data_IF_229608566728
#
_entry.id   IF_229608566728
#
_cell.length_a   1.000
_cell.length_b   1.000
_cell.length_c   1.000
_cell.angle_alpha   90.00
_cell.angle_beta   90.00
_cell.angle_gamma   90.00
#
_symmetry.space_group_name_H-M   'P 1'
#
loop_
_entity.id
_entity.type
_entity.pdbx_description
1 polymer ?
#
# COMPACT_ATOMS: atom_id res chain seq x y z
N UNK A 1 -5.30 7.22 -16.61
CA UNK A 1 -6.47 8.45 -15.90
C UNK A 1 -6.06 9.55 -15.00
N UNK A 2 -6.52 10.38 -14.86
CA UNK A 2 -6.44 11.31 -14.07
C UNK A 2 -6.09 11.01 -12.98
N UNK A 3 -4.68 11.61 -11.87
CA UNK A 3 -4.49 10.66 -10.78
C UNK A 3 -4.09 9.68 -10.76
N UNK A 4 -4.51 8.68 -11.51
CA UNK A 4 -3.94 7.05 -11.78
C UNK A 4 -2.54 6.67 -12.07
N UNK A 5 -1.90 5.73 -11.32
CA UNK A 5 -0.51 5.91 -11.98
C UNK A 5 -0.77 3.82 -11.31
N UNK A 6 -0.39 2.86 -12.33
CA UNK A 6 -0.23 1.62 -12.28
C UNK A 6 0.83 1.65 -11.04
N UNK A 7 0.90 1.02 -10.30
CA UNK A 7 1.71 0.46 -9.34
C UNK A 7 2.20 -0.99 -9.79
N UNK A 8 1.65 -2.38 -9.86
CA UNK A 8 1.91 -3.71 -9.91
C UNK A 8 0.45 -4.44 -10.50
N UNK A 9 0.88 -5.65 -10.42
CA UNK A 9 0.14 -6.84 -11.13
C UNK A 9 0.84 -7.83 -10.36
N UNK A 10 0.16 -8.86 -9.68
CA UNK A 10 0.36 -9.63 -9.40
C UNK A 10 0.62 -11.13 -10.62
N UNK A 11 0.79 -12.46 -10.02
CA UNK A 11 0.69 -13.46 -10.81
C UNK A 11 -1.14 -14.29 -11.24
N UNK A 12 -1.00 -13.33 -9.84
CA UNK A 12 -3.12 -13.79 -9.71
C UNK A 12 -3.29 -13.08 -10.67
N UNK A 13 -2.89 -12.01 -11.24
CA UNK A 13 -3.40 -10.66 -12.31
C UNK A 13 -4.25 -11.93 -13.28
N UNK A 14 -5.33 -11.32 -14.17
CA UNK A 14 -5.82 -11.42 -15.35
C UNK A 14 -5.59 -10.47 -16.30
N UNK A 15 -5.00 -11.24 -17.61
CA UNK A 15 -5.03 -10.07 -18.65
C UNK A 15 -6.69 -9.18 -18.36
N UNK A 16 -6.63 -8.27 -19.08
CA UNK A 16 -7.79 -7.22 -19.42
C UNK A 16 -8.66 -8.06 -20.43
N UNK A 17 -9.49 -7.55 -20.88
CA UNK A 17 -10.40 -6.95 -21.58
C UNK A 17 -9.90 -6.52 -22.53
N UNK A 18 -10.33 -6.21 -23.60
CA UNK A 18 -9.53 -5.25 -24.97
C UNK A 18 -9.82 -4.04 -24.58
N UNK A 19 -11.02 -3.24 -23.76
CA UNK A 19 -11.00 -1.84 -23.60
C UNK A 19 -10.94 -1.76 -21.93
N UNK A 20 -9.91 -2.90 -21.53
CA UNK A 20 -9.61 -2.12 -19.81
C UNK A 20 -10.09 -2.82 -18.64
N UNK A 21 -9.45 -3.03 -17.40
CA UNK A 21 -10.44 -2.61 -16.48
C UNK A 21 -10.58 -1.03 -16.09
N UNK A 22 -11.99 -0.80 -15.80
CA UNK A 22 -12.68 0.28 -15.49
C UNK A 22 -12.08 0.45 -14.38
N UNK A 23 -11.28 2.28 -14.21
CA UNK A 23 -11.22 2.14 -12.49
C UNK A 23 -12.01 3.40 -12.14
N UNK A 24 -13.02 3.16 -11.02
CA UNK A 24 -13.59 4.33 -10.54
C UNK A 24 -13.41 4.60 -8.87
N UNK A 25 -13.12 5.83 -8.44
CA UNK A 25 -12.60 6.33 -7.51
C UNK A 25 -13.51 6.62 -6.61
N UNK A 26 -14.49 6.37 -5.66
CA UNK A 26 -15.19 6.90 -4.62
C UNK A 26 -14.96 7.75 -3.22
N UNK A 27 -13.78 7.21 -3.14
CA UNK A 27 -13.36 8.27 -1.95
C UNK A 27 -11.84 8.45 -2.27
N UNK A 28 -11.20 9.48 -2.20
CA UNK A 28 -9.93 9.92 -2.07
C UNK A 28 -8.90 9.71 -0.69
N UNK A 29 -7.66 8.61 -0.67
CA UNK A 29 -6.91 9.05 0.08
C UNK A 29 -7.03 10.13 1.10
N UNK A 30 -6.91 10.52 2.47
CA UNK A 30 -6.91 11.80 3.37
C UNK A 30 -5.88 11.17 4.35
N UNK A 31 -4.84 11.97 4.86
CA UNK A 31 -4.34 12.19 6.21
C UNK A 31 -4.53 12.38 7.37
N UNK A 32 -4.11 11.62 8.39
CA UNK A 32 -4.40 12.04 9.82
C UNK A 32 -4.34 13.70 10.00
N UNK A 33 -4.67 13.91 10.75
CA UNK A 33 -4.65 15.59 10.96
C UNK A 33 -5.00 16.09 12.38
N UNK A 34 -4.45 17.02 13.30
CA UNK A 34 -5.43 17.65 14.27
C UNK A 34 -5.04 19.41 14.20
N UNK A 35 -6.26 19.81 14.61
CA UNK A 35 -5.92 21.57 14.27
C UNK A 35 -6.03 22.12 15.97
N UNK A 36 -5.36 23.26 16.03
CA UNK A 36 -5.51 24.10 16.86
C UNK A 36 -6.46 24.76 17.17
N UNK A 37 -7.66 24.36 18.31
CA UNK A 37 -9.01 25.22 18.36
C UNK A 37 -9.31 26.79 18.57
N UNK A 38 -8.31 27.12 18.77
CA UNK A 38 -7.74 28.72 18.91
C UNK A 38 -6.18 29.54 18.53
N UNK A 39 -6.30 30.38 18.29
CA UNK A 39 -4.82 31.60 18.17
C UNK A 39 -4.12 31.49 19.18
N UNK A 40 -2.89 31.23 19.59
CA UNK A 40 -1.80 31.69 20.40
C UNK A 40 -2.32 33.44 20.96
N UNK A 41 -2.59 33.77 22.04
CA UNK A 41 -2.30 34.37 22.64
C UNK A 41 -1.31 35.66 23.27
N UNK A 42 -0.92 36.50 23.63
CA UNK A 42 0.04 37.05 24.49
C UNK A 42 0.22 37.04 25.50
N UNK A 43 -0.82 36.20 25.86
CA UNK A 43 -1.03 36.24 27.45
C UNK A 43 -1.01 34.04 27.92
N UNK A 44 -1.13 33.98 26.85
CA UNK A 44 -0.48 32.06 26.57
C UNK A 44 0.63 32.06 26.65
N UNK A 45 1.70 33.40 25.86
CA UNK A 45 3.62 32.92 25.56
C UNK A 45 3.78 33.87 26.74
N UNK A 46 3.39 34.61 27.18
CA UNK A 46 4.29 35.85 28.09
C UNK A 46 3.92 35.57 29.57
N UNK A 47 4.29 34.52 29.83
CA UNK A 47 4.20 33.87 31.50
C UNK A 47 5.48 34.61 32.43
N UNK A 48 5.32 36.13 33.41
CA UNK A 48 5.82 35.98 33.39
C UNK A 48 6.86 35.47 34.92
N UNK A 49 6.22 34.27 35.21
CA UNK A 49 6.44 32.55 35.49
C UNK A 49 7.15 31.82 34.54
N UNK A 50 8.34 31.32 34.99
CA UNK A 50 9.15 30.45 34.57
C UNK A 50 8.56 28.86 34.55
N UNK A 51 7.73 28.51 35.38
CA UNK A 51 6.76 27.40 35.36
C UNK A 51 5.44 27.28 34.62
N UNK A 52 5.20 28.24 34.08
CA UNK A 52 3.78 28.22 33.66
C UNK A 52 4.40 28.24 31.50
N UNK A 53 5.64 27.85 31.80
CA UNK A 53 6.03 28.26 30.10
C UNK A 53 4.96 27.37 29.23
N UNK A 54 4.24 27.61 27.57
CA UNK A 54 4.04 26.59 27.19
C UNK A 54 4.99 25.75 26.39
N UNK A 55 4.44 24.29 26.63
CA UNK A 55 4.70 23.50 25.82
C UNK A 55 4.14 22.26 25.49
N UNK A 56 4.59 21.84 24.04
CA UNK A 56 3.97 20.48 23.40
C UNK A 56 4.78 19.26 23.23
N UNK A 57 3.77 18.40 23.75
CA UNK A 57 4.37 17.07 23.30
C UNK A 57 3.75 15.99 22.36
N UNK A 58 4.62 15.39 21.40
CA UNK A 58 3.96 15.11 20.27
C UNK A 58 4.61 13.57 20.11
N UNK A 59 3.78 13.03 19.64
CA UNK A 59 4.29 11.76 20.11
C UNK A 59 3.48 11.04 18.65
N UNK A 60 5.01 10.19 17.48
CA UNK A 60 4.15 9.65 16.45
C UNK A 60 5.27 8.38 16.65
N UNK A 61 4.62 6.89 16.08
CA UNK A 61 5.21 6.21 15.40
C UNK A 61 5.97 5.32 16.45
N UNK A 62 6.06 5.49 18.14
CA UNK A 62 6.71 5.53 19.60
C UNK A 62 7.99 6.45 19.88
N UNK A 63 7.81 7.45 18.66
CA UNK A 63 9.12 8.54 18.62
C UNK A 63 8.17 9.83 19.77
N UNK A 64 9.11 10.75 20.68
CA UNK A 64 8.00 11.89 21.50
C UNK A 64 9.21 12.76 21.39
N UNK A 65 8.59 14.19 21.10
CA UNK A 65 8.92 14.95 21.07
C UNK A 65 8.58 16.00 22.17
N UNK A 66 9.09 16.91 22.92
CA UNK A 66 8.59 17.80 23.81
C UNK A 66 9.32 19.23 23.37
N UNK A 67 8.38 20.21 22.71
CA UNK A 67 8.93 21.84 22.81
C UNK A 67 8.64 22.36 23.92
N UNK A 68 9.46 22.89 24.55
CA UNK A 68 9.07 23.42 25.73
C UNK A 68 9.85 25.22 25.75
N UNK A 69 9.18 26.19 25.58
CA UNK A 69 9.61 27.40 25.87
C UNK A 69 10.51 27.81 27.17
N UNK A 70 10.25 26.60 28.31
CA UNK A 70 11.21 27.05 29.47
C UNK A 70 13.12 26.52 28.81
N UNK A 71 12.69 25.18 27.93
CA UNK A 71 14.42 24.62 27.78
C UNK A 71 14.77 25.60 26.19
N UNK A 72 13.85 26.41 25.75
CA UNK A 72 14.54 26.82 24.55
C UNK A 72 14.42 28.33 24.76
N UNK A 73 15.89 28.61 24.83
CA UNK A 73 16.52 30.04 25.47
C UNK A 73 16.36 31.09 24.20
N UNK A 74 16.38 30.78 23.39
CA UNK A 74 16.81 31.39 22.25
C UNK A 74 14.62 31.62 21.63
N UNK A 75 14.49 30.83 21.78
CA UNK A 75 12.92 31.40 21.35
C UNK A 75 12.22 31.74 22.51
N UNK A 76 12.55 31.80 23.22
CA UNK A 76 11.97 32.21 24.57
C UNK A 76 12.37 34.00 24.45
N UNK A 77 13.42 33.92 24.27
CA UNK A 77 14.11 35.47 24.29
C UNK A 77 13.53 36.17 23.09
N UNK A 78 13.10 35.50 22.00
CA UNK A 78 12.67 35.93 20.62
C UNK A 78 11.31 36.33 21.19
N UNK A 79 10.72 35.61 21.16
CA UNK A 79 9.15 36.07 21.84
C UNK A 79 9.07 37.11 23.12
N UNK A 80 9.90 36.96 24.14
CA UNK A 80 10.26 38.15 24.89
C UNK A 80 10.32 39.28 24.35
N UNK A 81 11.28 39.52 23.16
CA UNK A 81 11.33 40.97 22.49
C UNK A 81 9.94 41.32 21.68
N UNK A 82 9.27 40.00 21.37
CA UNK A 82 8.18 40.59 19.87
C UNK A 82 7.11 40.82 20.75
N UNK A 83 6.77 40.62 22.29
CA UNK A 83 6.02 40.54 23.30
C UNK A 83 6.22 42.00 23.96
N UNK A 84 7.48 42.42 24.29
CA UNK A 84 7.61 43.32 24.75
C UNK A 84 7.22 44.90 23.67
N UNK A 85 7.69 44.58 22.59
CA UNK A 85 7.84 45.98 21.46
C UNK A 85 6.03 45.73 21.62
N UNK A 86 5.50 44.92 21.29
CA UNK A 86 3.52 44.83 21.64
C UNK A 86 3.31 46.08 22.72
N UNK A 87 3.76 45.46 24.04
CA UNK A 87 2.81 46.06 24.88
C UNK A 87 3.66 47.73 24.94
N UNK A 88 4.87 47.73 24.18
CA UNK A 88 5.23 49.55 24.17
C UNK A 88 4.32 50.01 23.18
N UNK A 89 3.94 49.74 21.82
CA UNK A 89 3.21 50.16 21.06
C UNK A 89 1.77 50.53 21.15
N UNK A 90 1.00 49.40 21.81
CA UNK A 90 0.17 49.45 22.77
C UNK A 90 -1.44 49.46 21.61
N UNK A 91 -1.47 49.56 20.25
CA UNK A 91 -2.25 49.68 19.68
C UNK A 91 -2.80 48.03 19.77
N UNK A 92 -3.99 47.82 19.20
CA UNK A 92 -4.99 46.07 19.00
C UNK A 92 -4.31 45.65 17.78
N UNK A 93 -3.81 46.47 16.51
CA UNK A 93 -2.84 45.55 15.33
C UNK A 93 -1.68 45.01 15.81
N UNK A 94 -0.81 46.12 16.03
CA UNK A 94 0.07 45.41 17.02
C UNK A 94 0.62 44.13 17.69
N UNK A 95 -0.71 43.84 18.98
CA UNK A 95 -0.59 43.42 19.58
C UNK A 95 -0.94 42.13 18.41
N UNK A 96 -2.29 41.89 17.50
CA UNK A 96 -2.42 41.11 17.00
C UNK A 96 -1.52 40.45 15.61
N UNK A 97 -0.62 41.25 15.15
CA UNK A 97 0.69 40.78 14.22
C UNK A 97 1.53 40.44 15.38
N UNK A 98 2.01 40.49 16.58
CA UNK A 98 3.16 40.00 17.24
C UNK A 98 2.40 38.52 18.10
N UNK A 99 0.98 38.67 18.09
CA UNK A 99 0.26 36.89 18.18
C UNK A 99 0.55 36.30 16.70
N UNK A 100 0.37 36.55 16.00
CA UNK A 100 0.72 35.52 14.47
C UNK A 100 2.20 35.19 14.58
N UNK A 101 3.01 36.51 14.83
CA UNK A 101 4.49 36.17 14.45
C UNK A 101 4.99 35.23 15.16
N UNK A 102 4.53 35.32 16.85
CA UNK A 102 5.03 33.77 17.78
C UNK A 102 4.56 32.84 17.59
N UNK A 103 3.17 32.98 16.88
CA UNK A 103 2.25 31.40 16.16
C UNK A 103 3.14 31.00 15.46
N UNK A 104 3.69 31.26 14.52
CA UNK A 104 4.43 31.35 13.26
C UNK A 104 5.86 30.27 13.84
N UNK A 105 6.47 30.93 14.87
CA UNK A 105 8.18 31.14 15.30
C UNK A 105 7.49 29.80 15.90
N UNK A 106 6.48 29.27 16.77
CA UNK A 106 6.29 28.21 17.71
C UNK A 106 5.82 26.96 16.44
N UNK A 107 4.88 27.31 15.53
CA UNK A 107 5.07 26.20 14.54
C UNK A 107 6.16 26.06 13.61
N UNK A 108 7.20 26.90 13.65
CA UNK A 108 8.35 26.53 12.77
C UNK A 108 9.41 25.71 14.10
N UNK A 109 9.50 25.86 15.08
CA UNK A 109 10.34 25.30 16.24
C UNK A 109 9.20 23.81 16.20
N UNK A 110 8.48 23.93 16.28
CA UNK A 110 7.52 22.23 16.00
C UNK A 110 7.82 21.57 15.42
N UNK A 111 8.26 22.26 13.70
CA UNK A 111 8.34 21.38 12.82
C UNK A 111 9.87 20.68 12.88
N UNK A 112 10.88 21.97 12.82
CA UNK A 112 12.12 21.75 12.94
C UNK A 112 12.46 20.33 14.38
N UNK A 113 12.02 20.56 15.58
CA UNK A 113 12.26 19.88 16.14
C UNK A 113 11.92 18.16 16.04
N UNK A 114 10.30 18.27 15.27
CA UNK A 114 9.71 16.88 14.51
C UNK A 114 10.56 16.10 13.45
N UNK A 115 11.37 17.16 12.58
CA UNK A 115 12.38 16.79 11.59
C UNK A 115 13.46 16.06 12.10
N UNK A 116 13.83 17.22 12.83
CA UNK A 116 15.07 16.66 13.59
C UNK A 116 15.11 15.52 14.62
N UNK A 117 13.70 14.90 14.87
CA UNK A 117 13.30 13.24 15.05
C UNK A 117 12.98 12.59 14.69
N UNK A 118 12.64 12.88 13.13
CA UNK A 118 12.62 12.21 12.00
C UNK A 118 11.05 11.43 11.92
N UNK A 119 10.33 12.00 12.70
CA UNK A 119 8.89 11.76 12.60
C UNK A 119 8.31 12.53 11.32
N UNK A 120 7.24 12.00 10.57
CA UNK A 120 6.63 11.81 9.64
C UNK A 120 5.53 12.70 9.84
N UNK A 121 5.17 13.89 10.08
CA UNK A 121 4.83 15.06 10.31
C UNK A 121 4.90 16.70 9.67
N UNK A 122 3.81 16.82 9.59
CA UNK A 122 3.73 18.33 8.40
C UNK A 122 3.02 19.15 9.44
N UNK A 123 3.56 20.12 9.94
CA UNK A 123 3.44 21.47 10.86
C UNK A 123 3.53 22.69 10.08
N UNK A 124 1.90 23.21 10.29
CA UNK A 124 1.68 24.91 9.74
C UNK A 124 0.65 25.89 10.41
N UNK A 125 0.58 26.09 9.85
CA UNK A 125 -0.19 27.93 10.06
C UNK A 125 -0.92 28.05 9.03
N UNK A 126 -2.23 27.22 9.41
CA UNK A 126 -3.53 27.70 8.60
C UNK A 126 -4.33 28.88 8.81
N UNK A 127 -4.41 29.74 7.57
CA UNK A 127 -4.90 30.86 7.63
C UNK A 127 -6.18 31.01 6.72
N UNK A 128 -7.66 30.99 7.33
CA UNK A 128 -8.68 31.02 6.87
C UNK A 128 -9.39 32.01 6.27
N UNK A 129 -8.60 33.15 6.44
CA UNK A 129 -8.77 34.70 6.01
C UNK A 129 -7.49 34.95 4.58
N UNK A 130 -6.65 34.06 4.19
CA UNK A 130 -5.94 34.35 2.78
C UNK A 130 -6.93 33.60 1.94
N UNK A 131 -8.16 32.59 2.40
CA UNK A 131 -9.71 32.77 1.37
C UNK A 131 -10.82 33.31 1.20
N UNK A 132 -10.35 34.93 1.73
CA UNK A 132 -11.15 35.97 1.29
C UNK A 132 -10.85 36.70 0.38
N UNK A 133 -10.67 36.81 -0.82
CA UNK A 133 -11.31 37.66 -2.06
C UNK A 133 -10.58 38.00 -3.67
N UNK A 134 -11.53 37.55 -4.26
CA UNK A 134 -12.37 38.05 -4.63
C UNK A 134 -13.73 36.25 -4.88
N UNK A 135 -14.17 36.01 -4.08
CA UNK A 135 -15.35 35.14 -3.88
C UNK A 135 -16.72 36.15 -4.38
N UNK A 136 -16.69 37.37 -4.88
CA UNK A 136 -17.63 38.52 -4.57
C UNK A 136 -18.36 39.01 -6.03
N UNK A 137 -17.27 37.85 -6.88
CA UNK A 137 -17.91 38.73 -9.15
C UNK A 137 -17.74 37.49 -9.49
N UNK A 138 -18.53 36.44 -9.43
CA UNK A 138 -18.72 35.94 -10.62
C UNK A 138 -20.22 34.85 -10.52
N UNK A 139 -21.23 35.48 -10.83
CA UNK A 139 -22.32 34.60 -11.27
C UNK A 139 -22.84 33.91 -11.91
N UNK A 140 -23.18 32.44 -11.95
CA UNK A 140 -23.85 31.56 -12.37
C UNK A 140 -24.91 31.25 -12.18
N UNK A 141 -24.89 30.22 -10.40
CA UNK A 141 -25.86 29.44 -9.82
C UNK A 141 -26.27 29.62 -8.30
N UNK A 142 -26.13 31.42 -8.23
CA UNK A 142 -26.31 31.21 -6.94
C UNK A 142 -28.56 31.14 -6.45
N UNK A 143 -29.14 30.81 -7.38
CA UNK A 143 -30.08 30.11 -7.35
C UNK A 143 -30.92 29.28 -7.25
N UNK A 144 -29.72 28.30 -7.69
CA UNK A 144 -29.72 26.70 -7.25
C UNK A 144 -29.57 26.53 -6.11
N UNK A 145 -27.96 27.01 -5.66
CA UNK A 145 -27.72 26.53 -3.46
C UNK A 145 -28.96 27.30 -3.04
N UNK A 146 -29.25 28.51 -3.36
CA UNK A 146 -30.27 28.99 -2.68
C UNK A 146 -32.12 28.35 -2.52
N UNK A 147 -31.87 27.23 -3.54
CA UNK A 147 -33.06 26.79 -3.27
C UNK A 147 -32.73 25.03 -2.70
N UNK A 148 -31.60 24.64 -2.61
CA UNK A 148 -31.43 23.58 -1.63
C UNK A 148 -30.84 23.85 -0.64
N UNK A 149 -30.89 25.48 0.23
CA UNK A 149 -30.30 25.39 1.02
C UNK A 149 -31.79 26.06 1.94
N UNK A 150 -32.93 25.82 1.78
CA UNK A 150 -34.38 26.12 1.79
C UNK A 150 -35.15 24.46 2.15
N UNK A 151 -34.25 23.44 2.12
CA UNK A 151 -34.48 22.20 3.03
C UNK A 151 -34.09 21.77 4.32
N UNK A 152 -33.49 22.52 4.81
CA UNK A 152 -33.04 22.12 6.30
C UNK A 152 -32.96 23.69 7.02
N UNK A 153 -34.01 23.91 7.83
CA UNK A 153 -34.36 24.76 8.54
C UNK A 153 -33.20 24.42 9.51
N UNK A 154 -32.31 25.76 9.83
CA UNK A 154 -31.33 25.33 11.19
C UNK A 154 -29.81 25.05 10.92
N UNK A 155 -29.41 26.40 11.18
CA UNK A 155 -27.83 26.51 11.70
C UNK A 155 -26.51 26.22 10.73
N UNK A 156 -26.80 27.25 9.31
CA UNK A 156 -24.97 27.61 9.01
C UNK A 156 -25.38 29.01 8.68
N UNK A 157 -25.22 29.86 8.99
CA UNK A 157 -25.51 31.60 8.78
C UNK A 157 -24.63 32.37 9.13
N UNK A 158 -23.88 31.59 10.60
CA UNK A 158 -22.69 32.17 11.45
C UNK A 158 -21.27 31.95 11.04
N UNK A 159 -20.88 30.49 10.44
CA UNK A 159 -19.70 30.46 10.08
C UNK A 159 -18.68 30.74 9.18
N UNK A 160 -19.46 31.33 8.44
CA UNK A 160 -18.04 32.57 7.22
C UNK A 160 -17.75 34.14 7.70
N UNK A 161 -17.09 34.11 8.65
CA UNK A 161 -16.37 35.46 8.90
C UNK A 161 -15.66 35.48 10.21
N UNK A 162 -14.65 34.36 10.58
CA UNK A 162 -14.23 35.17 12.11
C UNK A 162 -13.16 33.34 12.29
N UNK A 163 -12.50 33.02 11.72
CA UNK A 163 -12.00 31.58 12.25
C UNK A 163 -10.91 32.22 12.43
N UNK A 164 -9.68 32.62 13.14
CA UNK A 164 -8.76 33.04 13.46
C UNK A 164 -7.56 31.76 12.86
N UNK A 165 -5.91 32.16 12.42
CA UNK A 165 -5.22 31.45 12.34
C UNK A 165 -4.74 30.55 13.50
N UNK A 166 -4.56 29.13 12.71
CA UNK A 166 -4.70 28.26 13.62
C UNK A 166 -3.39 27.16 13.07
N UNK A 167 -2.98 26.38 14.46
CA UNK A 167 -1.60 25.82 13.78
C UNK A 167 -2.39 24.19 13.56
N UNK A 168 -2.06 23.68 12.66
CA UNK A 168 -2.35 22.33 12.28
C UNK A 168 -1.02 21.59 12.13
N UNK A 169 -1.37 20.08 12.63
CA UNK A 169 -0.39 19.72 12.41
C UNK A 169 -0.79 18.36 11.74
N UNK A 170 -0.59 17.67 10.75
CA UNK A 170 -0.60 16.41 9.35
C UNK A 170 0.23 15.99 9.56
N UNK A 171 -0.42 14.07 9.17
CA UNK A 171 0.95 12.72 9.07
C UNK A 171 1.21 13.03 7.53
N UNK A 172 2.29 12.72 7.32
CA UNK A 172 2.96 12.78 5.57
C UNK A 172 2.51 11.81 5.02
N UNK A 173 2.03 10.65 5.67
CA UNK A 173 1.49 9.79 5.08
C UNK A 173 0.28 9.38 5.06
N UNK A 174 -0.66 8.46 3.59
CA UNK A 174 -2.38 9.01 3.97
C UNK A 174 -2.69 7.50 4.11
N UNK A 175 -3.78 7.39 4.56
CA UNK A 175 -4.45 6.54 5.10
C UNK A 175 -5.09 6.24 6.13
N UNK A 176 -5.58 5.54 7.17
CA UNK A 176 -6.40 4.98 8.55
C UNK A 176 -5.28 4.52 9.05
N UNK A 177 -4.23 4.28 8.64
CA UNK A 177 -3.06 4.00 9.78
C UNK A 177 -1.76 4.69 10.25
N UNK A 178 -1.80 5.70 9.64
CA UNK A 178 -0.93 6.45 10.04
C UNK A 178 -1.87 7.40 11.48
N UNK A 179 -1.29 7.25 12.51
CA UNK A 179 -1.29 8.44 13.60
C UNK A 179 -0.75 9.04 14.43
N UNK A 180 -0.71 9.91 15.42
CA UNK A 180 -0.05 10.79 16.05
C UNK A 180 -0.91 11.01 17.76
N UNK A 181 -0.62 11.54 18.73
CA UNK A 181 -0.99 12.28 19.42
C UNK A 181 -0.65 13.68 19.80
N UNK A 182 -1.28 14.31 20.32
CA UNK A 182 -0.62 15.63 20.64
C UNK A 182 -1.20 16.32 22.27
N UNK A 183 -0.24 16.93 23.47
CA UNK A 183 -0.84 17.32 24.24
C UNK A 183 0.04 18.66 24.13
N UNK A 184 -0.64 19.41 24.87
CA UNK A 184 -0.12 21.08 25.38
C UNK A 184 -0.41 21.30 27.63
N UNK A 185 0.78 22.30 27.32
CA UNK A 185 0.20 23.69 28.50
C UNK A 185 -1.60 23.86 28.36
N UNK A 186 -1.52 24.06 27.44
CA UNK A 186 -2.82 25.22 27.07
C UNK A 186 -3.99 24.42 26.98
N UNK A 187 -5.07 24.89 27.78
CA UNK A 187 -6.30 24.19 27.64
C UNK A 187 -6.95 24.37 27.02
N UNK A 188 -8.22 23.63 26.67
CA UNK A 188 -8.77 23.36 25.60
C UNK A 188 -7.98 23.79 23.93
N UNK A 189 -6.98 23.64 23.89
CA UNK A 189 -6.16 24.04 23.07
C UNK A 189 -5.94 22.94 21.42
N UNK A 190 -6.21 21.90 21.14
CA UNK A 190 -6.21 20.52 20.71
C UNK A 190 -7.61 19.97 20.50
N UNK A 191 -8.38 20.24 21.02
CA UNK A 191 -9.58 19.86 21.58
C UNK A 191 -10.74 20.06 22.51
N UNK A 192 -12.04 20.29 22.10
CA UNK A 192 -13.12 20.42 23.29
C UNK A 192 -12.89 19.80 24.29
N UNK A 193 -13.27 20.69 25.39
CA UNK A 193 -12.80 20.35 26.80
C UNK A 193 -11.40 19.41 27.24
N UNK A 194 -10.33 19.46 26.46
CA UNK A 194 -9.18 19.04 26.79
C UNK A 194 -8.43 19.43 27.63
N UNK A 195 -8.14 18.65 28.71
CA UNK A 195 -7.35 19.38 30.22
C UNK A 195 -5.89 19.49 29.64
N UNK A 196 -5.36 20.16 30.29
CA UNK A 196 -3.68 21.02 30.66
C UNK A 196 -2.93 19.38 30.15
N UNK A 197 -1.65 19.01 29.99
CA UNK A 197 -0.84 17.67 29.45
C UNK A 197 -2.11 16.51 29.20
N UNK A 198 -3.19 16.39 28.76
CA UNK A 198 -3.87 16.19 28.06
C UNK A 198 -3.97 15.17 26.99
N UNK A 199 -3.20 13.86 26.64
CA UNK A 199 -2.78 13.42 25.22
C UNK A 199 -4.09 13.40 24.45
N UNK A 200 -4.19 13.88 23.29
CA UNK A 200 -5.47 14.19 22.20
C UNK A 200 -4.96 13.44 20.94
N UNK A 201 -5.81 12.28 20.49
CA UNK A 201 -5.65 11.70 18.86
C UNK A 201 -5.65 12.52 18.09
N UNK A 202 -4.78 12.05 16.94
CA UNK A 202 -5.15 13.07 16.00
C UNK A 202 -6.63 12.52 14.78
N UNK A 203 -7.26 13.16 14.28
CA UNK A 203 -8.42 12.82 13.38
C UNK A 203 -7.67 11.78 12.45
N UNK A 204 -8.13 10.30 12.20
CA UNK A 204 -7.81 9.50 11.50
C UNK A 204 -7.75 9.41 10.24
N UNK A 205 -6.77 9.66 9.06
CA UNK A 205 -6.93 9.46 7.98
C UNK A 205 -8.07 8.77 7.31
N UNK A 206 -8.15 8.85 6.08
CA UNK A 206 -9.28 7.88 5.11
C UNK A 206 -8.43 7.07 4.29
N UNK A 207 -8.50 5.60 3.63
CA UNK A 207 -7.82 5.59 2.49
C UNK A 207 -8.66 5.80 1.35
N UNK A 208 -7.95 5.32 0.42
CA UNK A 208 -8.68 5.63 -0.96
C UNK A 208 -9.73 4.23 -1.28
N UNK A 209 -10.72 4.72 -1.70
CA UNK A 209 -12.14 4.05 -1.92
C UNK A 209 -12.74 3.67 -3.43
N UNK A 210 -12.69 2.36 -4.00
CA UNK A 210 -13.15 2.56 -5.42
C UNK A 210 -13.85 1.06 -5.66
N UNK A 211 -13.27 0.95 -7.09
CA UNK A 211 -13.43 -0.42 -7.69
C UNK A 211 -12.46 -0.72 -8.84
N UNK A 212 -12.15 -1.73 -9.40
CA UNK A 212 -11.32 -2.26 -10.39
C UNK A 212 -11.64 -2.98 -10.89
N UNK A 213 -12.40 -2.94 -12.32
CA UNK A 213 -12.72 -3.79 -13.07
C UNK A 213 -14.80 -3.53 -12.88
N UNK A 214 -15.25 -4.70 -14.09
CA UNK A 214 -16.96 -4.51 -13.76
C UNK A 214 -17.50 -3.44 -14.41
N UNK A 215 -18.21 -3.43 -13.89
CA UNK A 215 -19.23 -2.16 -14.41
C UNK A 215 -19.85 -1.28 -13.17
N UNK A 216 -18.94 -0.48 -13.05
CA UNK A 216 -19.39 0.76 -11.96
C UNK A 216 -20.70 1.69 -12.44
N UNK A 217 -20.79 2.03 -13.62
CA UNK A 217 -21.68 2.95 -13.96
C UNK A 217 -22.89 2.37 -13.70
N UNK A 218 -23.52 0.80 -13.41
CA UNK A 218 -24.67 0.57 -12.79
C UNK A 218 -24.02 -0.35 -10.88
N UNK A 219 -23.66 0.14 -10.72
CA UNK A 219 -23.22 -0.13 -9.26
C UNK A 219 -22.82 -1.55 -9.21
N UNK A 220 -22.18 -1.96 -10.11
CA UNK A 220 -21.78 -3.42 -10.17
C UNK A 220 -19.88 -3.58 -10.14
N UNK A 221 -19.18 -2.54 -9.97
CA UNK A 221 -17.89 -2.55 -9.97
C UNK A 221 -17.28 -3.66 -9.16
N UNK A 222 -15.94 -3.91 -9.87
CA UNK A 222 -15.29 -4.67 -9.32
C UNK A 222 -14.85 -4.56 -7.73
N UNK A 223 -14.63 -5.71 -6.97
CA UNK A 223 -14.36 -5.18 -5.49
C UNK A 223 -13.07 -5.20 -5.05
N UNK A 224 -12.42 -3.82 -4.99
CA UNK A 224 -10.80 -3.16 -4.63
C UNK A 224 -10.92 -3.01 -2.89
N UNK A 225 -9.12 -3.30 -2.65
CA UNK A 225 -9.05 -2.84 -0.75
C UNK A 225 -8.00 -1.71 -1.52
N UNK A 226 -8.66 -0.60 -0.37
CA UNK A 226 -7.55 0.71 -0.15
C UNK A 226 -6.77 0.57 0.76
N UNK A 227 -5.61 1.33 0.63
CA UNK A 227 -4.75 1.08 2.02
C UNK A 227 -3.65 2.29 1.42
N UNK A 228 -3.91 3.38 2.13
CA UNK A 228 -3.75 4.90 1.85
C UNK A 228 -4.21 5.23 0.37
N UNK A 229 -3.02 5.87 -0.46
CA UNK A 229 -3.39 5.83 -1.58
C UNK A 229 -3.36 5.00 -2.73
N UNK A 230 -3.22 3.52 -2.44
CA UNK A 230 -2.94 2.33 -3.77
C UNK A 230 -4.37 1.68 -2.97
N UNK A 231 -4.90 1.47 -4.10
CA UNK A 231 -6.29 0.78 -4.59
C UNK A 231 -5.97 -0.84 -5.16
N UNK A 232 -6.55 -1.57 -4.44
CA UNK A 232 -5.94 -3.40 -4.76
C UNK A 232 -7.06 -4.26 -4.95
N UNK A 233 -6.89 -4.81 -6.49
CA UNK A 233 -8.03 -5.83 -6.52
C UNK A 233 -8.24 -6.80 -5.18
N UNK A 234 -9.48 -7.10 -4.97
CA UNK A 234 -9.75 -7.92 -4.47
C UNK A 234 -9.14 -9.32 -4.48
N UNK A 235 -8.74 -10.15 -3.64
CA UNK A 235 -8.84 -11.41 -3.96
C UNK A 235 -10.32 -12.08 -4.32
N UNK A 236 -10.13 -12.84 -5.49
CA UNK A 236 -11.65 -13.22 -6.15
C UNK A 236 -12.33 -12.46 -7.31
N UNK A 237 -11.82 -10.89 -7.39
CA UNK A 237 -12.79 -10.13 -8.27
C UNK A 237 -11.65 -10.67 -9.62
N UNK A 238 -12.46 -9.34 -10.58
CA UNK A 238 -12.05 -10.01 -11.70
C UNK A 238 -10.14 -9.33 -11.80
N UNK A 239 -10.34 -7.72 -11.12
CA UNK A 239 -9.11 -7.41 -10.98
C UNK A 239 -7.83 -7.97 -9.93
N UNK A 240 -8.35 -8.88 -9.56
CA UNK A 240 -7.20 -9.56 -8.71
C UNK A 240 -6.43 -9.53 -8.59
N UNK A 241 -5.37 -8.61 -7.50
CA UNK A 241 -3.76 -8.99 -7.61
C UNK A 241 -3.15 -7.41 -9.02
N UNK A 242 -4.47 -6.92 -9.40
CA UNK A 242 -3.67 -5.38 -9.73
C UNK A 242 -3.84 -4.23 -8.73
N UNK A 243 -3.03 -3.27 -8.46
CA UNK A 243 -2.51 -2.54 -7.70
C UNK A 243 -2.34 -1.20 -8.81
N UNK A 244 -3.14 -0.22 -8.06
CA UNK A 244 -3.28 0.89 -8.70
C UNK A 244 -2.87 1.86 -7.55
N UNK A 245 -2.22 3.22 -7.87
CA UNK A 245 -2.59 4.63 -7.15
C UNK A 245 -3.17 5.95 -7.30
N UNK A 246 -3.94 5.91 -6.59
CA UNK A 246 -4.54 7.47 -6.81
C UNK A 246 -3.95 8.56 -6.08
N UNK A 247 -3.33 9.88 -6.81
CA UNK A 247 -2.51 10.32 -6.17
C UNK A 247 -3.15 12.04 -6.65
N UNK A 248 -4.39 12.08 -6.55
CA UNK A 248 -5.54 13.44 -6.24
C UNK A 248 -5.46 13.65 -4.61
N UNK A 249 -5.76 14.64 -4.41
CA UNK A 249 -5.67 14.61 -2.83
C UNK A 249 -6.65 15.69 -2.74
N UNK A 250 -7.77 15.66 -1.56
CA UNK A 250 -8.42 16.75 -0.83
C UNK A 250 -7.44 18.26 -0.31
N UNK A 251 -6.23 17.75 -0.40
CA UNK A 251 -5.33 19.11 0.53
C UNK A 251 -5.36 20.06 -0.87
N UNK A 252 -5.73 21.37 -0.24
CA UNK A 252 -5.41 22.66 -0.78
C UNK A 252 -4.41 22.92 -1.83
N UNK A 253 -4.59 22.84 -2.89
CA UNK A 253 -3.74 23.08 -4.44
C UNK A 253 -3.29 24.69 -4.52
N UNK A 254 -2.26 25.26 -4.10
CA UNK A 254 -1.77 26.54 -4.14
C UNK A 254 -1.11 26.73 -5.50
N UNK A 255 -1.13 27.17 -6.48
CA UNK A 255 -0.59 27.57 -7.75
C UNK A 255 -0.82 29.10 -8.05
N UNK A 256 1.24 29.12 -8.19
CA UNK A 256 1.81 30.49 -8.18
C UNK A 256 1.16 30.96 -9.62
N UNK A 257 0.53 32.15 -9.68
CA UNK A 257 0.32 32.31 -11.14
C UNK A 257 1.66 33.24 -11.73
N UNK A 258 2.56 33.01 -12.89
CA UNK A 258 3.29 33.54 -12.85
C UNK A 258 2.90 34.69 -14.29
N UNK A 259 2.99 36.02 -14.73
CA UNK A 259 2.52 36.76 -15.47
C UNK A 259 3.46 36.85 -16.36
N UNK A 260 3.89 36.14 -17.57
CA UNK A 260 4.54 36.21 -18.73
C UNK A 260 5.44 37.26 -19.46
N UNK A 261 4.34 38.01 -19.03
CA UNK A 261 4.37 39.85 -19.40
C UNK A 261 5.00 40.81 -19.03
N UNK A 262 4.99 41.01 -17.24
CA UNK A 262 5.09 41.63 -16.69
C UNK A 262 6.58 41.07 -15.80
N UNK A 263 7.07 39.96 -16.28
CA UNK A 263 7.58 38.43 -15.24
C UNK A 263 8.01 39.36 -13.90
N UNK A 264 6.60 39.12 -13.28
CA UNK A 264 6.13 39.15 -12.14
C UNK A 264 5.26 38.07 -11.52
N UNK A 265 5.01 37.99 -10.32
CA UNK A 265 4.27 36.80 -9.53
C UNK A 265 3.01 37.69 -9.50
N UNK A 266 2.23 37.03 -10.06
CA UNK A 266 0.58 37.73 -9.94
C UNK A 266 -0.86 37.62 -8.78
N UNK A 267 -0.77 36.24 -8.54
CA UNK A 267 -1.45 35.77 -7.23
C UNK A 267 -1.37 34.31 -6.84
N UNK A 268 -1.90 34.19 -6.11
CA UNK A 268 -2.23 32.46 -5.73
C UNK A 268 -3.21 31.97 -5.82
N UNK A 269 -3.61 30.90 -6.80
CA UNK A 269 -4.62 30.56 -7.29
C UNK A 269 -4.96 29.30 -6.39
N UNK A 270 -5.84 29.00 -5.05
CA UNK A 270 -6.10 28.38 -4.35
C UNK A 270 -7.56 27.32 -5.37
N UNK A 271 -7.20 25.93 -5.14
CA UNK A 271 -8.24 25.40 -6.06
C UNK A 271 -8.49 24.43 -4.41
N UNK A 272 -9.74 24.34 -3.94
CA UNK A 272 -10.78 24.08 -3.20
C UNK A 272 -10.90 22.48 -3.72
N UNK A 273 -10.52 21.47 -3.28
CA UNK A 273 -10.87 20.00 -3.81
C UNK A 273 -11.55 19.35 -2.63
N UNK A 274 -13.08 19.18 -2.61
CA UNK A 274 -13.52 18.42 -1.70
C UNK A 274 -13.78 17.08 -2.47
N UNK A 275 -13.99 15.77 -2.23
CA UNK A 275 -14.07 14.53 -2.12
C UNK A 275 -15.03 14.46 -3.91
N UNK A 276 -16.25 15.31 -3.59
CA UNK A 276 -17.38 15.28 -4.34
C UNK A 276 -16.63 15.54 -6.03
N UNK A 277 -15.90 17.02 -5.44
CA UNK A 277 -15.09 17.43 -7.04
C UNK A 277 -14.27 16.49 -7.38
N UNK A 278 -13.53 15.95 -6.58
CA UNK A 278 -12.34 14.72 -7.30
C UNK A 278 -12.71 14.10 -7.86
N UNK A 279 -13.73 12.60 -7.30
CA UNK A 279 -14.69 11.76 -7.52
C UNK A 279 -15.76 11.90 -7.95
N UNK A 280 -16.68 11.44 -8.41
CA UNK A 280 -17.93 11.35 -9.35
C UNK A 280 -17.79 11.47 -10.14
N UNK A 281 -17.46 10.68 -11.32
CA UNK A 281 -17.66 10.13 -12.64
C UNK A 281 -17.49 8.44 -12.18
N UNK A 282 -18.38 8.11 -13.46
CA UNK A 282 -18.47 6.96 -13.26
C UNK A 282 -17.41 5.61 -13.80
N UNK A 283 -16.21 6.63 -14.11
CA UNK A 283 -14.97 5.83 -14.88
C UNK A 283 -14.25 6.89 -14.88
N UNK A 284 -13.08 6.84 -13.62
CA UNK A 284 -11.77 7.76 -13.47
C UNK A 284 -10.38 7.49 -14.87
N UNK A 285 -10.73 6.16 -15.13
CA UNK A 285 -9.93 5.45 -15.74
C UNK A 285 -9.59 3.93 -16.26
N UNK A 286 -8.79 3.68 -16.85
CA UNK A 286 -9.16 2.39 -17.57
C UNK A 286 -7.20 1.76 -16.94
N UNK A 287 -7.24 0.29 -16.73
CA UNK A 287 -5.79 -0.42 -16.51
C UNK A 287 -6.08 -1.10 -17.24
N UNK A 288 -5.03 -2.03 -17.87
CA UNK A 288 -4.71 -2.72 -19.45
C UNK A 288 -3.56 -3.48 -18.22
N UNK A 289 -3.81 -4.84 -17.88
CA UNK A 289 -3.39 -5.83 -17.67
C UNK A 289 -2.92 -6.90 -18.93
N UNK A 290 -1.51 -7.20 -19.61
CA UNK A 290 -1.70 -8.36 -19.83
C UNK A 290 -0.72 -9.57 -19.28
N UNK A 291 -1.38 -10.39 -18.98
CA UNK A 291 -0.58 -11.61 -18.38
C UNK A 291 0.59 -12.46 -18.87
N UNK A 292 1.30 -12.15 -19.40
CA UNK A 292 2.47 -12.83 -20.03
C UNK A 292 2.96 -13.89 -19.52
N UNK A 293 3.01 -14.17 -17.95
CA UNK A 293 3.18 -15.17 -17.29
C UNK A 293 3.17 -16.40 -17.74
N UNK A 294 4.08 -17.05 -18.34
CA UNK A 294 4.22 -18.48 -18.56
C UNK A 294 3.35 -19.74 -17.72
N UNK A 295 2.81 -20.77 -17.90
CA UNK A 295 1.94 -21.86 -17.33
C UNK A 295 3.11 -23.17 -17.72
N UNK A 296 3.39 -23.76 -16.16
CA UNK A 296 4.01 -25.07 -16.21
C UNK A 296 3.46 -25.92 -15.37
N UNK A 297 3.55 -27.34 -16.31
CA UNK A 297 2.63 -28.18 -15.44
C UNK A 297 3.99 -28.32 -15.02
N UNK A 298 3.24 -28.87 -13.39
CA UNK A 298 4.58 -29.25 -12.54
C UNK A 298 4.49 -30.56 -11.39
N UNK A 299 3.10 -31.05 -11.73
CA UNK A 299 2.81 -32.49 -10.93
C UNK A 299 2.30 -33.52 -12.44
N UNK A 300 1.89 -35.03 -11.99
CA UNK A 300 1.65 -35.89 -12.91
C UNK A 300 0.31 -35.42 -13.39
N UNK A 301 -0.74 -35.04 -12.31
CA UNK A 301 -1.97 -34.95 -12.42
C UNK A 301 -2.48 -34.06 -12.96
N UNK A 302 -3.90 -33.65 -14.10
CA UNK A 302 -4.55 -32.41 -14.12
C UNK A 302 -4.58 -31.15 -13.35
N UNK A 303 -4.24 -30.23 -13.92
CA UNK A 303 -4.54 -29.33 -13.34
C UNK A 303 -3.31 -29.05 -12.18
N UNK A 304 -2.42 -29.56 -11.85
CA UNK A 304 -1.37 -29.16 -11.49
C UNK A 304 -0.10 -28.17 -12.46
N UNK A 305 -0.67 -27.08 -12.39
CA UNK A 305 -0.34 -26.35 -12.85
C UNK A 305 0.65 -24.99 -11.64
N UNK A 306 1.52 -24.30 -12.39
CA UNK A 306 1.49 -22.76 -11.40
C UNK A 306 1.97 -21.73 -12.84
N UNK A 307 1.59 -20.54 -12.32
CA UNK A 307 2.05 -19.74 -13.21
C UNK A 307 3.53 -19.09 -12.86
N UNK A 308 4.12 -18.66 -13.86
CA UNK A 308 5.56 -17.86 -13.26
C UNK A 308 6.08 -16.84 -14.54
N UNK A 309 5.78 -14.89 -14.04
CA UNK A 309 6.17 -14.75 -14.93
C UNK A 309 7.90 -13.72 -14.34
N UNK A 310 8.52 -13.47 -15.64
CA UNK A 310 10.03 -12.84 -15.58
C UNK A 310 9.42 -11.18 -15.90
N UNK A 311 9.43 -10.36 -15.29
CA UNK A 311 9.38 -8.75 -15.40
C UNK A 311 10.40 -8.51 -16.56
N UNK A 312 10.48 -7.06 -17.26
CA UNK A 312 11.70 -6.61 -17.97
C UNK A 312 12.74 -6.53 -17.08
N UNK A 313 14.00 -6.59 -17.87
CA UNK A 313 15.31 -6.09 -17.37
C UNK A 313 15.49 -5.38 -18.21
N UNK A 314 14.75 -4.69 -19.34
CA UNK A 314 15.39 -3.53 -20.52
C UNK A 314 15.45 -2.02 -19.48
N UNK A 315 16.51 -1.78 -19.47
CA UNK A 315 16.92 -0.48 -18.67
C UNK A 315 15.93 0.86 -18.66
N UNK A 316 15.12 0.78 -19.49
CA UNK A 316 13.78 2.01 -19.67
C UNK A 316 12.57 1.48 -18.89
N UNK A 317 12.67 0.14 -18.11
CA UNK A 317 11.45 -0.58 -16.99
C UNK A 317 12.11 -0.80 -16.13
N UNK A 318 13.37 -0.23 -15.68
CA UNK A 318 14.39 -0.69 -14.48
C UNK A 318 14.02 0.87 -13.66
N UNK A 319 14.47 1.01 -12.02
CA UNK A 319 14.26 1.87 -11.33
C UNK A 319 13.18 2.69 -11.15
N UNK A 320 12.20 2.74 -12.28
CA UNK A 320 10.50 2.89 -11.96
C UNK A 320 10.25 3.58 -10.57
N UNK A 321 10.12 5.31 -10.58
CA UNK A 321 9.51 5.62 -9.57
C UNK A 321 10.36 6.42 -8.61
N UNK A 322 11.34 5.64 -8.53
CA UNK A 322 12.43 6.85 -7.68
C UNK A 322 12.92 8.41 -7.41
N UNK A 323 12.27 9.09 -6.47
CA UNK A 323 12.01 10.11 -7.18
C UNK A 323 13.70 10.91 -6.43
N UNK A 324 13.88 12.32 -7.58
CA UNK A 324 15.28 12.69 -7.32
C UNK A 324 14.57 13.78 -8.15
N UNK A 325 15.83 14.82 -7.78
CA UNK A 325 15.77 16.01 -8.10
C UNK A 325 16.07 16.17 -9.67
N UNK A 326 17.07 15.34 -10.46
CA UNK A 326 17.54 15.37 -11.60
C UNK A 326 16.35 14.71 -12.26
N UNK A 327 15.29 14.52 -12.26
CA UNK A 327 13.73 14.11 -12.76
C UNK A 327 14.01 12.87 -13.94
N UNK A 328 15.02 11.88 -13.43
CA UNK A 328 15.35 10.77 -14.16
C UNK A 328 14.08 9.73 -13.94
N UNK A 329 13.51 8.95 -14.85
CA UNK A 329 12.86 8.19 -14.68
C UNK A 329 12.94 7.09 -14.94
N UNK A 330 14.04 6.46 -15.44
CA UNK A 330 14.59 5.04 -15.38
C UNK A 330 16.07 5.08 -15.38
N UNK A 331 16.45 3.77 -15.68
CA UNK A 331 18.23 3.67 -15.26
C UNK A 331 18.40 3.84 -16.98
N UNK A 332 17.47 3.90 -17.76
CA UNK A 332 18.26 4.48 -19.44
C UNK A 332 18.40 6.17 -19.26
N UNK A 333 17.86 6.65 -18.66
CA UNK A 333 18.15 8.39 -18.16
C UNK A 333 19.07 8.98 -17.69
N UNK A 334 19.47 8.30 -16.71
CA UNK A 334 20.82 8.67 -15.37
C UNK A 334 22.14 8.98 -16.75
N UNK A 335 22.33 10.60 -16.26
CA UNK A 335 23.52 11.50 -16.43
C UNK A 335 24.58 11.45 -15.45
N UNK A 336 25.55 11.11 -15.44
CA UNK A 336 26.80 11.86 -14.39
C UNK A 336 27.65 13.18 -15.05
N UNK A 337 27.06 13.45 -15.80
CA UNK A 337 27.93 15.20 -15.71
C UNK A 337 27.83 16.09 -15.24
N UNK A 338 26.68 16.12 -14.07
CA UNK A 338 26.70 17.04 -12.84
C UNK A 338 26.77 16.41 -11.73
N UNK A 339 27.27 17.33 -10.77
CA UNK A 339 27.21 16.13 -8.78
C UNK A 339 25.65 16.01 -8.70
N UNK A 340 24.55 16.71 -8.58
CA UNK A 340 23.71 16.31 -8.21
C UNK A 340 23.31 15.03 -9.11
N UNK A 341 23.46 15.17 -10.02
CA UNK A 341 22.53 14.15 -11.41
C UNK A 341 23.40 12.96 -11.15
N UNK A 342 25.06 13.01 -10.58
CA UNK A 342 25.43 11.58 -10.18
C UNK A 342 25.35 11.25 -8.68
N UNK A 343 24.40 11.82 -8.32
CA UNK A 343 24.12 11.03 -7.02
C UNK A 343 22.70 10.62 -6.90
N UNK A 344 21.62 11.07 -7.88
CA UNK A 344 20.79 10.63 -8.00
C UNK A 344 20.67 9.38 -8.97
N UNK A 345 21.56 9.19 -9.85
CA UNK A 345 22.06 8.52 -11.02
C UNK A 345 22.60 7.07 -9.88
N UNK A 346 23.12 7.05 -8.13
CA UNK A 346 23.75 6.08 -7.68
C UNK A 346 22.04 5.64 -6.76
N UNK A 347 21.04 6.44 -6.60
CA UNK A 347 19.39 6.49 -6.19
C UNK A 347 18.96 5.28 -7.47
N UNK A 348 18.85 5.28 -8.46
CA UNK A 348 18.27 4.85 -9.23
C UNK A 348 19.30 3.75 -9.50
N UNK A 349 20.67 3.66 -9.59
CA UNK A 349 21.13 2.26 -9.52
C UNK A 349 21.24 1.13 -8.24
N UNK A 350 20.92 2.12 -7.45
CA UNK A 350 20.52 1.06 -6.32
C UNK A 350 19.06 0.39 -6.42
N UNK A 351 18.12 1.26 -7.19
CA UNK A 351 16.98 0.85 -6.63
C UNK A 351 16.42 -0.13 -8.19
N UNK A 352 17.50 -0.26 -9.09
CA UNK A 352 17.78 -1.00 -10.38
C UNK A 352 18.26 -2.49 -9.45
N UNK A 353 19.31 -2.24 -8.84
CA UNK A 353 19.92 -3.63 -8.03
C UNK A 353 18.74 -4.04 -7.59
N UNK A 354 18.06 -3.79 -7.04
CA UNK A 354 16.62 -4.15 -5.76
C UNK A 354 15.91 -4.48 -6.41
N UNK A 355 15.52 -4.18 -7.54
CA UNK A 355 14.39 -4.70 -8.77
C UNK A 355 14.82 -6.21 -9.47
N UNK A 356 16.27 -6.26 -9.86
CA UNK A 356 16.78 -7.50 -10.12
C UNK A 356 17.17 -8.52 -9.31
N UNK A 357 17.65 -7.93 -7.87
CA UNK A 357 17.70 -8.79 -6.56
C UNK A 357 16.35 -9.75 -6.17
N UNK A 358 15.33 -8.54 -6.44
CA UNK A 358 14.00 -9.35 -6.11
C UNK A 358 13.49 -10.28 -6.92
N UNK A 359 13.43 -10.16 -8.38
CA UNK A 359 13.14 -10.91 -9.91
C UNK A 359 13.85 -12.31 -9.28
N UNK A 360 15.64 -12.16 -9.50
CA UNK A 360 16.42 -13.13 -8.77
C UNK A 360 15.75 -14.04 -7.55
N UNK A 361 15.04 -13.61 -6.83
CA UNK A 361 14.61 -14.15 -5.55
C UNK A 361 13.20 -14.92 -5.81
N UNK A 362 12.63 -14.06 -6.62
CA UNK A 362 11.39 -14.94 -7.33
C UNK A 362 11.05 -16.17 -7.88
N UNK A 363 12.43 -16.15 -8.62
CA UNK A 363 12.89 -16.76 -9.34
C UNK A 363 12.97 -18.07 -8.75
N UNK A 364 14.41 -17.97 -7.90
CA UNK A 364 15.28 -18.80 -7.21
C UNK A 364 13.70 -19.36 -5.79
N UNK A 365 12.93 -18.39 -5.54
CA UNK A 365 11.92 -19.18 -4.47
C UNK A 365 10.38 -19.93 -5.46
N UNK A 366 10.40 -19.60 -7.11
CA UNK A 366 9.67 -20.37 -7.72
C UNK A 366 10.31 -21.55 -7.54
N UNK A 367 11.46 -21.77 -8.47
CA UNK A 367 12.49 -23.06 -8.44
C UNK A 367 11.99 -24.13 -7.04
N UNK A 368 12.45 -23.52 -6.15
CA UNK A 368 12.85 -24.28 -4.95
C UNK A 368 11.73 -24.93 -4.54
N UNK A 369 10.19 -23.97 -4.50
CA UNK A 369 8.85 -23.83 -3.98
C UNK A 369 8.31 -25.02 -4.34
N UNK A 370 8.22 -24.29 -5.84
CA UNK A 370 7.32 -25.12 -6.95
C UNK A 370 7.94 -26.23 -7.63
N UNK A 371 9.19 -25.90 -8.53
CA UNK A 371 9.93 -27.27 -8.88
C UNK A 371 10.36 -28.27 -8.33
N UNK A 372 11.56 -27.90 -7.53
CA UNK A 372 12.35 -29.21 -6.57
C UNK A 372 10.96 -29.60 -5.49
N UNK A 373 10.47 -29.02 -4.42
CA UNK A 373 9.63 -29.26 -4.26
C UNK A 373 8.60 -30.79 -4.92
N UNK A 374 8.00 -30.10 -6.11
CA UNK A 374 7.22 -31.46 -6.55
C UNK A 374 8.13 -32.74 -7.65
N UNK A 375 9.70 -32.08 -7.71
CA UNK A 375 10.35 -33.07 -8.11
C UNK A 375 10.57 -34.17 -6.96
N UNK A 376 10.83 -33.69 -5.58
CA UNK A 376 11.05 -34.79 -4.73
C UNK A 376 9.70 -35.43 -4.65
N UNK A 377 8.51 -34.93 -4.31
CA UNK A 377 7.47 -35.95 -4.32
C UNK A 377 6.98 -36.81 -5.81
N UNK A 378 7.42 -36.39 -6.72
CA UNK A 378 7.50 -37.53 -8.21
C UNK A 378 8.41 -38.76 -7.82
N UNK A 379 9.60 -38.30 -7.74
CA UNK A 379 10.78 -39.13 -7.28
C UNK A 379 10.11 -40.04 -6.41
N UNK A 380 9.53 -39.61 -4.78
CA UNK A 380 8.45 -40.61 -4.03
C UNK A 380 8.00 -41.13 -4.32
N UNK A 381 6.59 -40.76 -5.67
CA UNK A 381 5.84 -41.76 -5.95
C UNK A 381 6.42 -42.63 -6.51
N UNK A 382 7.41 -42.49 -7.84
CA UNK A 382 8.04 -43.40 -8.42
C UNK A 382 8.24 -44.35 -7.77
N UNK A 383 9.12 -44.06 -6.92
CA UNK A 383 9.79 -45.40 -6.16
C UNK A 383 8.47 -46.04 -5.32
N UNK A 384 7.58 -45.39 -5.38
CA UNK A 384 6.81 -46.94 -4.65
C UNK A 384 5.65 -47.27 -5.60
N UNK A 385 5.87 -46.53 -6.81
CA UNK A 385 5.30 -47.43 -8.15
C UNK A 385 5.92 -48.48 -8.06
N UNK A 386 7.33 -48.14 -8.28
CA UNK A 386 8.07 -49.23 -8.97
C UNK A 386 8.53 -50.70 -7.79
N UNK A 387 8.24 -50.17 -6.72
CA UNK A 387 8.35 -51.27 -5.74
C UNK A 387 6.50 -52.18 -5.93
N UNK A 388 5.86 -51.30 -5.92
CA UNK A 388 4.10 -52.04 -6.14
C UNK A 388 4.56 -52.46 -7.17
N UNK A 389 5.19 -52.11 -8.62
CA UNK A 389 5.52 -53.59 -9.57
C UNK A 389 6.31 -54.19 -9.92
N UNK A 390 7.04 -53.54 -8.79
CA UNK A 390 8.21 -55.24 -8.43
C UNK A 390 7.18 -56.22 -7.44
N UNK A 391 6.70 -56.08 -7.01
CA UNK A 391 5.85 -56.78 -5.88
C UNK A 391 4.65 -57.56 -6.65
N UNK A 392 4.01 -56.94 -7.64
CA UNK A 392 3.14 -57.66 -8.37
C UNK A 392 3.96 -58.21 -9.38
N UNK A 393 5.19 -58.14 -9.65
CA UNK A 393 5.59 -59.12 -11.03
C UNK A 393 6.30 -59.73 -10.35
N UNK A 394 6.98 -60.15 -8.78
CA UNK A 394 7.61 -61.04 -8.50
C UNK A 394 6.13 -61.85 -7.50
N UNK A 395 5.22 -61.70 -7.72
CA UNK A 395 4.26 -62.37 -7.17
C UNK A 395 3.56 -63.43 -8.19
N UNK A 396 3.52 -62.80 -9.32
CA UNK A 396 2.95 -63.35 -10.74
C UNK A 396 4.04 -64.37 -10.70
N UNK A 397 5.26 -63.97 -10.86
CA UNK A 397 6.48 -64.97 -11.04
C UNK A 397 6.17 -66.25 -9.88
N UNK A 398 6.04 -65.78 -9.27
CA UNK A 398 6.10 -66.77 -8.38
C UNK A 398 4.82 -68.06 -8.08
N UNK A 399 3.79 -67.39 -8.43
CA UNK A 399 2.46 -68.54 -9.22
C UNK A 399 2.94 -69.36 -9.97
N UNK A 400 3.09 -68.64 -10.79
CA UNK A 400 3.46 -69.09 -12.82
C UNK A 400 4.79 -70.19 -12.36
N UNK A 401 5.92 -69.77 -11.15
CA UNK A 401 6.90 -71.03 -11.06
C UNK A 401 6.92 -72.08 -10.19
N UNK A 402 5.56 -71.43 -9.15
CA UNK A 402 4.74 -72.71 -8.51
C UNK A 402 4.28 -73.46 -9.79
N UNK A 403 3.18 -73.23 -10.66
CA UNK A 403 2.29 -74.17 -11.53
C UNK A 403 3.69 -74.51 -12.08
N UNK A 404 4.34 -74.54 -12.65
CA UNK A 404 5.87 -74.71 -13.50
C UNK A 404 5.77 -75.85 -12.90
N UNK A 405 6.41 -75.66 -11.77
CA UNK A 405 7.19 -76.54 -10.48
C UNK A 405 6.32 -78.13 -10.43
N UNK A 406 4.96 -77.70 -10.41
CA UNK A 406 3.31 -78.84 -10.05
C UNK A 406 3.64 -79.12 -11.21
N UNK A 407 3.12 -78.87 -12.73
CA UNK A 407 3.49 -79.80 -13.99
C UNK A 407 4.64 -80.36 -14.19
N UNK A 408 5.83 -80.24 -13.56
CA UNK A 408 7.04 -80.75 -13.66
C UNK A 408 7.17 -82.26 -12.66
N UNK A 409 6.52 -81.94 -11.66
CA UNK A 409 6.35 -82.66 -10.60
C UNK A 409 5.65 -83.68 -11.31
N UNK A 410 4.07 -83.33 -11.65
CA UNK A 410 3.23 -84.55 -12.36
C UNK A 410 3.33 -85.03 -13.34
N UNK A 411 4.42 -84.31 -14.29
CA UNK A 411 4.53 -85.22 -15.71
C UNK A 411 5.29 -86.28 -14.91
N UNK A 412 6.75 -85.76 -13.90
CA UNK A 412 7.46 -87.01 -13.69
C UNK A 412 6.72 -87.94 -13.05
N UNK A 413 5.86 -87.92 -11.70
CA UNK A 413 4.84 -88.56 -10.85
C UNK A 413 4.22 -89.31 -11.85
N UNK A 414 4.15 -88.69 -13.72
CA UNK A 414 2.77 -89.52 -14.43
C UNK A 414 3.55 -90.98 -15.06
N UNK A 415 5.00 -90.36 -15.61
CA UNK A 415 6.10 -90.93 -16.25
C UNK A 415 6.08 -92.53 -15.04
N UNK A 416 6.67 -92.20 -13.71
CA UNK A 416 6.98 -92.98 -13.09
C UNK A 416 5.66 -94.15 -12.43
N UNK A 417 4.23 -93.51 -12.26
CA UNK A 417 3.29 -94.02 -12.47
C UNK A 417 2.78 -94.73 -13.46
N UNK A 418 3.00 -94.59 -14.93
CA UNK A 418 2.96 -95.73 -16.00
C UNK A 418 3.76 -96.39 -15.75
N UNK A 419 5.09 -96.49 -15.47
CA UNK A 419 6.27 -97.25 -15.56
C UNK A 419 5.62 -98.52 -14.22
N UNK A 420 5.22 -97.91 -12.99
CA UNK A 420 4.73 -98.77 -12.01
C UNK A 420 3.34 -99.74 -12.77
N UNK A 421 2.56 -99.23 -13.32
CA UNK A 421 1.39 -99.36 -13.86
C UNK A 421 1.63 -100.49 -15.27
N UNK A 422 3.08 -100.27 -15.81
CA UNK A 422 2.99 -101.94 -16.67
C UNK A 422 3.77 -102.87 -16.30
N UNK A 423 4.33 -102.23 -14.92
CA UNK A 423 4.96 -103.45 -14.31
C UNK A 423 4.07 -104.39 -13.60
N UNK A 424 2.87 -103.63 -13.18
CA UNK A 424 1.46 -104.93 -12.22
C UNK A 424 0.98 -105.48 -13.15
N UNK A 425 0.69 -105.59 -14.52
CA UNK A 425 0.38 -106.85 -15.41
C UNK A 425 0.83 -107.76 -15.75
N UNK A 426 2.74 -107.45 -15.86
CA UNK A 426 3.64 -108.12 -15.91
C UNK A 426 3.44 -109.05 -14.80
N UNK A 427 3.43 -108.53 -13.28
CA UNK A 427 3.70 -109.46 -12.13
C UNK A 427 2.64 -110.27 -11.77
N UNK A 428 1.75 -109.86 -12.37
CA UNK A 428 0.29 -110.70 -12.59
C UNK A 428 0.35 -111.73 -13.83
N UNK A 429 0.51 -111.78 -14.37
CA UNK A 429 1.05 -112.51 -15.66
C UNK A 429 1.67 -113.95 -15.02
N UNK A 430 2.83 -113.08 -14.36
CA UNK A 430 3.95 -114.42 -13.54
C UNK A 430 3.25 -115.11 -12.36
N UNK A 431 2.71 -114.75 -12.10
CA UNK A 431 1.11 -114.79 -10.69
C UNK A 431 0.16 -116.00 -11.63
N UNK A 432 -0.35 -115.78 -12.66
CA UNK A 432 -1.78 -116.65 -13.16
C UNK A 432 -0.30 -118.07 -14.20
N UNK A 433 0.80 -117.54 -14.59
CA UNK A 433 1.62 -118.80 -15.08
C UNK A 433 2.15 -119.36 -14.18
N UNK A 434 2.27 -119.11 -13.05
CA UNK A 434 3.14 -119.76 -11.59
C UNK A 434 1.70 -121.05 -10.86
N UNK A 435 0.64 -120.33 -10.95
CA UNK A 435 -0.55 -121.48 -10.34
C UNK A 435 -1.33 -122.03 -11.02
N UNK A 436 -0.92 -122.20 -12.59
CA UNK A 436 -1.11 -123.43 -13.52
C UNK A 436 -1.05 -124.63 -13.09
#
# INVERSE_FOLDING_TARGET
GNGLEFVSASEGAKSTPSNGFKVNITQVATRSMIVGMRRLRLEDVSSSDPNNAISFVINEGGRTVSIDLKNNSELRQTIEKLTSSAKRNGTPEAKLRTERAIQQLIAHEMQRVTDEARMDLDIFIYRPADNLGPFLENFDTLNDALKEISRTPGEINEFVTGMDEVIVLRHRKFGSEPSFTVSSTLDNFFGQNTKVHEAVFALSGRDVEGTIGGLPEVGAGGAAMGRGQLLTGAPGAEAEGVTLKYGETTDDVIYEIFNRTDNRFTGLLKREQNNEFLVGEDVDGYVHVSQNSLVFQIGPNQGQLRRFSVDSIDPEQLSNRVNNDSNFRSLAEIDVLDADAAQDALLLIDQAIDDVSTMRGNLGSFQKNALEANLHSLRVSKENLTASESLLADTDMAQEMSSLVKNQILLSSGTAMLAQANQVPQSVLQLLNSNG
#
